data_IF_162033367454
#
_entry.id   IF_162033367454
#
_cell.length_a   1.000
_cell.length_b   1.000
_cell.length_c   1.000
_cell.angle_alpha   90.00
_cell.angle_beta   90.00
_cell.angle_gamma   90.00
#
_symmetry.space_group_name_H-M   'P 1'
#
loop_
_entity.id
_entity.type
_entity.pdbx_description
1 polymer ?
#
# COMPACT_ATOMS: atom_id res chain seq x y z
N UNK A 1 -16.30 69.90 -37.67
CA UNK A 1 -17.51 69.27 -38.52
C UNK A 1 -17.40 68.69 -37.27
N UNK A 2 -18.43 68.57 -36.53
CA UNK A 2 -19.57 68.59 -35.41
C UNK A 2 -19.89 66.76 -35.24
N UNK A 3 -20.67 66.12 -34.30
CA UNK A 3 -21.29 65.14 -34.49
C UNK A 3 -20.09 63.45 -33.80
N UNK A 4 -19.89 63.19 -32.75
CA UNK A 4 -20.84 62.48 -32.09
C UNK A 4 -21.35 61.22 -32.55
N UNK A 5 -20.64 60.31 -31.62
CA UNK A 5 -21.59 59.12 -30.80
C UNK A 5 -21.55 57.42 -32.02
N UNK A 6 -21.38 56.53 -31.45
CA UNK A 6 -21.92 55.91 -30.48
C UNK A 6 -21.15 54.64 -29.85
N UNK A 7 -20.60 54.16 -28.80
CA UNK A 7 -20.94 52.26 -28.18
C UNK A 7 -19.75 51.74 -29.26
N UNK A 8 -19.04 50.85 -28.58
CA UNK A 8 -19.37 49.41 -28.29
C UNK A 8 -18.67 48.71 -27.64
N UNK A 9 -18.37 49.21 -26.19
CA UNK A 9 -17.76 48.79 -24.86
C UNK A 9 -18.30 47.01 -24.35
N UNK A 10 -17.55 46.31 -25.30
CA UNK A 10 -17.65 44.86 -25.20
C UNK A 10 -16.87 44.62 -24.41
N UNK A 11 -16.72 44.81 -22.38
CA UNK A 11 -16.21 44.16 -21.67
C UNK A 11 -17.37 42.97 -21.61
N UNK A 12 -17.01 41.97 -22.06
CA UNK A 12 -17.14 41.05 -21.71
C UNK A 12 -16.34 40.12 -20.91
N UNK A 13 -16.41 40.76 -19.59
CA UNK A 13 -15.51 39.88 -18.77
C UNK A 13 -16.14 38.54 -18.61
N UNK A 14 -15.20 37.40 -19.81
CA UNK A 14 -15.48 35.83 -19.33
C UNK A 14 -15.24 35.69 -17.86
N UNK A 15 -16.02 35.86 -17.06
CA UNK A 15 -15.87 34.51 -15.55
C UNK A 15 -15.28 33.38 -16.42
N UNK A 16 -14.13 32.84 -16.17
CA UNK A 16 -13.35 31.76 -16.13
C UNK A 16 -13.65 31.31 -14.65
N UNK A 17 -14.57 30.70 -14.12
CA UNK A 17 -15.04 29.80 -13.31
C UNK A 17 -14.12 28.67 -13.39
N UNK A 18 -12.60 28.50 -12.54
CA UNK A 18 -12.26 27.16 -11.98
C UNK A 18 -13.12 26.47 -11.96
N UNK A 19 -13.72 24.99 -12.79
CA UNK A 19 -14.05 24.22 -12.32
C UNK A 19 -12.98 23.40 -11.75
N UNK A 20 -13.26 23.25 -10.44
CA UNK A 20 -12.38 23.06 -9.25
C UNK A 20 -13.20 21.37 -9.27
N UNK A 21 -12.94 20.40 -10.07
CA UNK A 21 -12.64 19.18 -10.26
C UNK A 21 -12.62 18.73 -8.77
N UNK A 22 -13.10 18.59 -7.37
CA UNK A 22 -12.60 17.90 -6.34
C UNK A 22 -13.10 16.77 -6.67
N UNK A 23 -12.11 15.78 -7.43
CA UNK A 23 -12.10 14.36 -7.24
C UNK A 23 -11.46 14.17 -5.94
N UNK A 24 -12.98 13.14 -5.26
CA UNK A 24 -12.11 12.88 -3.60
C UNK A 24 -10.67 12.04 -4.07
N UNK A 25 -9.58 13.33 -3.16
CA UNK A 25 -8.04 12.53 -3.07
C UNK A 25 -8.20 11.01 -2.43
N UNK A 26 -8.51 10.16 -3.20
CA UNK A 26 -8.35 8.61 -2.83
C UNK A 26 -7.26 8.71 -1.89
N UNK A 27 -7.66 8.35 -0.42
CA UNK A 27 -6.39 8.18 0.61
C UNK A 27 -4.92 7.27 0.01
N UNK A 28 -4.13 8.37 -0.41
CA UNK A 28 -2.71 7.65 -1.01
C UNK A 28 -2.24 7.18 0.22
N UNK A 29 -1.82 5.54 0.21
CA UNK A 29 -1.26 5.12 1.20
C UNK A 29 -0.03 5.50 1.15
N UNK A 30 0.95 5.58 2.09
CA UNK A 30 1.95 6.09 1.94
C UNK A 30 3.17 4.95 1.79
N UNK A 31 3.95 5.36 0.42
CA UNK A 31 4.78 3.75 0.18
C UNK A 31 5.72 3.61 1.42
N UNK A 32 6.26 4.84 1.67
CA UNK A 32 7.52 4.37 2.85
C UNK A 32 7.07 4.37 4.12
N UNK A 33 5.29 3.76 4.65
CA UNK A 33 5.13 3.57 5.95
C UNK A 33 4.75 2.31 5.58
N UNK A 34 4.74 1.83 4.68
CA UNK A 34 4.96 0.26 4.16
C UNK A 34 6.19 -0.37 4.39
N UNK A 35 7.14 0.54 3.97
CA UNK A 35 8.83 -0.52 4.33
C UNK A 35 9.11 -0.59 5.15
N UNK A 36 9.69 -1.79 5.61
CA UNK A 36 10.52 -2.64 6.57
C UNK A 36 9.51 -4.05 6.36
N UNK A 37 10.27 -4.82 7.70
CA UNK A 37 9.22 -5.97 7.92
C UNK A 37 8.42 -6.17 9.19
N UNK A 38 7.47 -6.83 8.78
CA UNK A 38 5.90 -6.88 9.44
C UNK A 38 5.48 -8.33 9.82
N UNK A 39 5.34 -8.75 10.77
CA UNK A 39 4.93 -10.17 11.38
C UNK A 39 3.74 -10.21 11.58
N UNK A 40 3.45 -11.47 11.62
CA UNK A 40 1.90 -11.90 11.58
C UNK A 40 1.85 -11.98 12.94
N UNK A 41 1.27 -11.32 14.36
CA UNK A 41 0.82 -11.39 15.22
C UNK A 41 -0.64 -12.03 15.21
N UNK A 42 -1.54 -12.19 14.33
CA UNK A 42 -2.56 -12.97 14.56
C UNK A 42 -3.31 -12.96 13.43
N UNK A 43 -4.12 -14.44 12.75
CA UNK A 43 -5.02 -14.08 11.39
C UNK A 43 -5.88 -14.99 11.53
N UNK A 44 -6.86 -14.93 10.98
CA UNK A 44 -8.39 -15.12 9.98
C UNK A 44 -8.43 -16.36 9.04
N UNK A 45 -8.59 -17.06 8.81
CA UNK A 45 -8.91 -17.76 8.07
C UNK A 45 -10.68 -17.62 7.85
N UNK A 46 -11.55 -17.61 6.95
CA UNK A 46 -13.20 -17.74 7.18
C UNK A 46 -13.72 -17.47 8.47
N UNK A 47 -12.77 -16.14 8.58
CA UNK A 47 -13.67 -15.47 9.97
C UNK A 47 -13.14 -16.66 10.92
N UNK A 48 -12.56 -17.35 11.13
CA UNK A 48 -12.40 -17.75 12.27
C UNK A 48 -10.35 -18.15 12.47
N UNK A 49 -10.56 -18.13 13.53
CA UNK A 49 -9.03 -17.33 14.00
C UNK A 49 -8.32 -18.77 14.03
N UNK A 50 -6.69 -18.71 13.38
CA UNK A 50 -5.79 -19.76 12.88
C UNK A 50 -4.18 -19.45 13.46
N UNK A 51 -3.76 -20.31 13.77
CA UNK A 51 -2.44 -20.53 14.70
C UNK A 51 -1.20 -20.48 13.72
N UNK A 52 -1.54 -21.03 12.71
CA UNK A 52 -0.70 -21.72 11.41
C UNK A 52 0.20 -20.23 10.96
N UNK A 53 -0.18 -19.48 11.26
CA UNK A 53 0.50 -18.20 10.69
C UNK A 53 1.63 -17.39 11.61
N UNK A 54 1.61 -18.41 12.54
CA UNK A 54 3.17 -17.84 13.18
C UNK A 54 4.38 -18.44 12.75
N UNK A 55 5.11 -17.22 13.24
CA UNK A 55 6.36 -16.75 12.42
C UNK A 55 6.24 -16.43 11.04
N UNK A 56 5.12 -15.69 10.46
CA UNK A 56 4.68 -15.69 8.71
C UNK A 56 5.08 -14.27 9.17
N UNK A 57 5.76 -13.84 7.77
CA UNK A 57 6.21 -12.41 7.96
C UNK A 57 6.42 -12.08 6.33
N UNK A 58 6.22 -10.30 6.14
CA UNK A 58 6.19 -9.48 4.97
C UNK A 58 7.69 -8.46 5.39
N UNK A 59 7.98 -8.57 4.00
CA UNK A 59 9.50 -7.61 4.01
C UNK A 59 9.27 -6.85 2.74
N UNK A 60 8.93 -5.51 2.88
CA UNK A 60 8.57 -4.75 2.08
C UNK A 60 10.07 -3.70 2.04
N UNK A 61 10.41 -3.78 0.39
CA UNK A 61 11.51 -3.00 -0.10
C UNK A 61 11.75 -1.95 -0.32
N UNK A 62 12.04 -0.61 -0.54
CA UNK A 62 12.08 0.75 -1.45
C UNK A 62 11.67 0.59 -3.06
N UNK A 63 12.91 -0.47 -3.10
CA UNK A 63 13.07 -1.31 -4.77
C UNK A 63 11.54 -1.60 -5.41
N UNK A 64 10.67 -1.91 -4.73
CA UNK A 64 9.34 -2.57 -4.94
C UNK A 64 9.73 -4.08 -4.89
N UNK A 65 10.51 -4.72 -4.35
CA UNK A 65 10.70 -6.37 -4.15
C UNK A 65 10.01 -6.41 -2.23
N UNK A 66 9.16 -7.20 -2.57
CA UNK A 66 8.80 -8.27 -0.93
C UNK A 66 8.86 -9.32 -1.01
N UNK A 67 9.53 -9.64 0.08
CA UNK A 67 10.08 -10.89 0.64
C UNK A 67 8.60 -11.80 1.35
N UNK A 68 8.50 -12.77 1.29
CA UNK A 68 7.62 -13.26 2.42
C UNK A 68 7.88 -14.88 2.15
N UNK A 69 7.39 -15.73 3.50
CA UNK A 69 7.22 -17.28 3.56
C UNK A 69 5.71 -17.45 4.08
N UNK A 70 4.72 -16.52 3.52
CA UNK A 70 3.48 -16.40 3.14
C UNK A 70 2.98 -17.74 1.88
N UNK A 71 3.67 -18.63 1.54
CA UNK A 71 3.98 -19.31 0.70
C UNK A 71 3.43 -21.17 0.43
N UNK A 72 2.59 -21.63 -0.59
CA UNK A 72 2.15 -22.66 -0.13
C UNK A 72 3.22 -23.73 -0.10
N UNK A 73 4.84 -23.24 -0.60
CA UNK A 73 5.38 -23.72 0.06
C UNK A 73 6.75 -24.14 1.10
N UNK A 74 6.33 -22.62 2.00
CA UNK A 74 6.75 -22.99 3.42
C UNK A 74 8.07 -21.92 3.15
N UNK A 75 8.42 -21.78 1.93
CA UNK A 75 9.99 -21.30 1.69
C UNK A 75 10.04 -19.69 1.70
N UNK A 76 10.80 -19.19 2.00
CA UNK A 76 10.76 -17.59 1.89
C UNK A 76 11.16 -16.98 0.07
N UNK A 77 10.18 -16.75 -0.22
CA UNK A 77 10.59 -16.11 -1.57
C UNK A 77 10.43 -14.53 -2.12
N UNK A 78 10.69 -13.96 -2.83
CA UNK A 78 11.19 -12.80 -2.93
C UNK A 78 10.23 -12.86 -4.22
N UNK A 79 9.09 -11.66 -4.38
CA UNK A 79 8.71 -11.01 -5.11
C UNK A 79 8.60 -9.41 -5.92
N UNK A 80 8.51 -9.01 -6.87
CA UNK A 80 7.99 -7.70 -7.65
C UNK A 80 6.48 -7.37 -7.06
N UNK A 81 6.46 -6.41 -6.12
CA UNK A 81 5.36 -5.91 -5.62
C UNK A 81 4.74 -4.33 -6.24
N UNK A 82 3.35 -4.33 -6.65
CA UNK A 82 3.31 -2.57 -6.51
C UNK A 82 2.37 -2.30 -5.58
N UNK A 83 2.26 -0.81 -5.22
CA UNK A 83 1.34 -0.03 -4.20
C UNK A 83 0.51 0.59 -5.18
N UNK A 84 -1.13 0.40 -5.34
CA UNK A 84 -1.75 1.25 -5.83
C UNK A 84 -3.32 1.41 -4.64
N UNK A 85 -3.36 2.55 -4.00
CA UNK A 85 -4.33 2.72 -3.26
C UNK A 85 -4.22 2.17 -1.94
N UNK A 86 -4.72 1.41 -1.97
CA UNK A 86 -5.02 0.23 -0.65
C UNK A 86 -4.50 -1.31 -1.10
N UNK A 87 -4.57 -0.92 -2.17
CA UNK A 87 -3.85 -2.61 -2.89
C UNK A 87 -2.84 -2.73 -3.05
N UNK A 88 -1.92 -3.97 -2.69
CA UNK A 88 -0.57 -4.33 -2.59
C UNK A 88 -1.31 -5.60 -3.61
N UNK A 89 -0.24 -5.61 -5.21
CA UNK A 89 -0.19 -6.02 -5.87
C UNK A 89 1.55 -7.07 -6.18
N UNK A 90 1.17 -8.13 -5.46
CA UNK A 90 2.44 -9.00 -5.47
C UNK A 90 2.53 -9.79 -6.79
N UNK A 91 3.54 -9.59 -7.84
CA UNK A 91 3.68 -10.16 -9.04
C UNK A 91 4.36 -11.83 -8.87
N UNK A 92 3.65 -13.43 -10.11
CA UNK A 92 4.06 -14.58 -9.39
C UNK A 92 3.02 -14.97 -10.12
N UNK A 93 3.32 -16.33 -9.83
CA UNK A 93 2.15 -17.60 -10.47
C UNK A 93 1.26 -18.62 -9.50
N UNK A 94 0.70 -17.73 -8.81
CA UNK A 94 -0.63 -17.06 -9.30
C UNK A 94 -0.31 -15.65 -8.21
N UNK A 95 -0.35 -14.68 -9.12
CA UNK A 95 -0.29 -13.20 -8.66
C UNK A 95 -1.02 -13.67 -7.37
N UNK A 96 -1.06 -12.81 -6.42
CA UNK A 96 -1.62 -12.30 -4.94
C UNK A 96 -1.95 -10.94 -4.56
N UNK A 97 -3.38 -10.63 -4.70
CA UNK A 97 -3.43 -9.34 -4.31
C UNK A 97 -4.11 -8.77 -2.90
N UNK A 98 -3.62 -8.18 -1.90
CA UNK A 98 -3.54 -7.56 -0.65
C UNK A 98 -4.47 -6.49 -0.71
N UNK A 99 -5.24 -6.81 0.17
CA UNK A 99 -6.23 -4.93 0.24
C UNK A 99 -5.55 -5.03 1.98
N UNK A 100 -5.10 -3.39 2.53
CA UNK A 100 -4.85 -2.87 3.09
C UNK A 100 -5.86 -2.05 4.04
N UNK A 101 -6.45 -2.65 5.12
CA UNK A 101 -7.29 -2.62 6.02
C UNK A 101 -6.87 -1.02 6.69
N UNK A 102 -5.37 -1.49 7.36
CA UNK A 102 -4.96 -0.57 8.03
C UNK A 102 -3.63 -0.57 7.94
N UNK A 103 -2.97 0.95 7.75
CA UNK A 103 -1.65 1.24 8.29
C UNK A 103 -0.90 2.03 8.81
N UNK A 104 -0.07 1.74 9.83
CA UNK A 104 0.17 3.28 10.30
C UNK A 104 1.93 2.55 10.97
N UNK A 105 2.58 3.38 11.78
CA UNK A 105 3.84 2.85 12.06
C UNK A 105 4.51 1.77 12.72
N UNK A 106 3.23 1.34 13.38
CA UNK A 106 3.35 -0.46 14.08
C UNK A 106 2.43 -1.40 13.84
N UNK A 107 1.12 -1.06 13.27
CA UNK A 107 0.00 -1.96 13.21
C UNK A 107 0.00 -2.22 11.15
N UNK A 108 -0.06 -3.01 10.51
CA UNK A 108 -0.80 -3.25 9.37
C UNK A 108 -1.69 -4.42 9.13
N UNK A 109 -2.65 -3.98 8.93
CA UNK A 109 -3.74 -5.17 8.56
C UNK A 109 -4.05 -5.36 7.55
N UNK A 110 -3.90 -6.69 6.85
CA UNK A 110 -3.87 -7.09 5.46
C UNK A 110 -5.35 -8.04 5.24
N UNK A 111 -5.85 -7.69 4.14
CA UNK A 111 -7.12 -8.74 3.41
C UNK A 111 -6.83 -9.60 2.07
N UNK A 112 -6.74 -10.84 2.28
CA UNK A 112 -6.30 -11.17 0.79
C UNK A 112 -7.30 -12.66 0.54
N UNK A 113 -7.24 -13.21 -0.60
CA UNK A 113 -7.68 -14.31 -1.05
C UNK A 113 -6.82 -15.28 -1.57
N UNK A 114 -6.39 -16.54 -0.94
CA UNK A 114 -5.77 -17.62 -1.52
C UNK A 114 -6.14 -19.06 -1.46
N UNK A 115 -6.88 -19.65 -2.56
CA UNK A 115 -6.79 -20.76 -3.01
C UNK A 115 -8.53 -20.68 -2.53
N UNK A 116 -9.08 -19.82 -2.62
CA UNK A 116 -10.82 -19.59 -2.37
C UNK A 116 -11.29 -19.49 -0.95
N UNK A 117 -10.05 -19.10 0.02
CA UNK A 117 -9.74 -18.96 1.08
C UNK A 117 -9.76 -17.86 1.73
N UNK A 118 -10.85 -16.67 2.13
CA UNK A 118 -10.43 -15.32 2.95
C UNK A 118 -9.62 -15.26 4.08
N UNK A 119 -8.70 -14.57 3.77
CA UNK A 119 -8.12 -14.42 5.12
C UNK A 119 -7.57 -12.83 5.72
N UNK A 120 -7.74 -12.61 6.48
CA UNK A 120 -7.23 -11.67 7.40
C UNK A 120 -5.99 -11.75 8.33
N UNK A 121 -4.96 -10.69 8.09
CA UNK A 121 -4.06 -10.71 8.90
C UNK A 121 -4.31 -9.22 9.91
N UNK A 122 -3.00 -9.43 11.03
CA UNK A 122 -3.03 -8.33 11.64
C UNK A 122 -1.15 -8.44 11.85
N UNK A 123 -0.50 -7.54 11.48
CA UNK A 123 0.80 -7.53 11.53
C UNK A 123 1.28 -6.93 12.53
N UNK A 124 2.65 -6.82 12.98
CA UNK A 124 3.31 -5.66 13.88
C UNK A 124 4.69 -5.70 13.04
N UNK A 125 4.99 -4.32 12.97
CA UNK A 125 6.38 -3.70 12.35
C UNK A 125 7.28 -4.10 13.04
N UNK A 126 8.59 -5.15 13.02
CA UNK A 126 9.44 -5.87 13.92
C UNK A 126 10.06 -4.71 13.88
N UNK A 127 10.95 -5.09 14.60
CA UNK A 127 12.21 -3.30 15.12
C UNK A 127 13.50 -3.85 14.14
N UNK A 128 13.41 -2.96 13.78
CA UNK A 128 15.17 -2.67 12.13
C UNK A 128 16.10 -4.14 13.06
N UNK A 129 16.59 -4.99 12.56
CA UNK A 129 17.32 -6.04 12.49
C UNK A 129 18.79 -5.23 12.79
N UNK A 130 19.27 -5.00 13.91
CA UNK A 130 20.21 -4.26 14.21
C UNK A 130 21.38 -5.00 13.04
N UNK A 131 22.26 -4.98 12.74
CA UNK A 131 23.20 -5.77 11.68
C UNK A 131 24.06 -5.95 13.25
N UNK A 132 23.86 -7.13 13.94
CA UNK A 132 25.00 -7.77 14.93
C UNK A 132 26.00 -7.83 13.85
N UNK A 133 26.78 -7.28 14.22
CA UNK A 133 28.29 -7.32 13.83
C UNK A 133 29.17 -8.44 13.90
N UNK A 134 29.14 -9.39 12.80
CA UNK A 134 29.87 -10.76 12.11
C UNK A 134 31.05 -9.66 11.48
N UNK A 135 31.85 -8.72 12.38
CA UNK A 135 33.37 -8.00 11.99
C UNK A 135 34.34 -8.76 13.20
N UNK A 136 35.16 -9.38 12.98
CA UNK A 136 36.56 -9.24 13.84
C UNK A 136 36.59 -10.20 15.01
N UNK A 137 36.55 -11.23 14.94
CA UNK A 137 38.07 -11.80 16.18
C UNK A 137 38.96 -13.13 15.90
N UNK A 138 39.77 -12.27 15.15
CA UNK A 138 41.22 -12.57 15.26
C UNK A 138 41.56 -14.32 15.13
#
# INVERSE_FOLDING_TARGET
MRHYLLLSFIASGLLILPACNNDPKQQAFDQERLIGRWEIVSGYRNGKKTETLTGTFFQFAPDGTMKTNLTPTVTEEEYPYTLSGNTISQEGNPAIIYSIDTLTDSLLDLSMTINNFPFKVNLKKAPPREANGEGIMQ
#
